data_IF_642603986307
#
_entry.id   IF_642603986307
#
_cell.length_a   1.000
_cell.length_b   1.000
_cell.length_c   1.000
_cell.angle_alpha   90.00
_cell.angle_beta   90.00
_cell.angle_gamma   90.00
#
_symmetry.space_group_name_H-M   'P 1'
#
loop_
_entity.id
_entity.type
_entity.pdbx_description
1 polymer ?
#
# COMPACT_ATOMS: atom_id res chain seq x y z
N UNK A 1 5.95 -43.36 -20.95
CA UNK A 1 5.61 -42.79 -19.60
C UNK A 1 5.11 -40.93 -20.20
N UNK A 2 4.19 -41.00 -20.29
CA UNK A 2 3.03 -39.82 -20.68
C UNK A 2 3.78 -38.65 -19.24
N UNK A 3 4.49 -37.77 -19.49
CA UNK A 3 4.73 -36.58 -18.49
C UNK A 3 2.94 -35.86 -18.50
N UNK A 4 2.27 -35.90 -18.10
CA UNK A 4 1.24 -35.12 -17.68
C UNK A 4 1.67 -33.61 -17.42
N UNK A 5 1.78 -33.02 -18.11
CA UNK A 5 1.92 -31.80 -18.02
C UNK A 5 0.85 -31.15 -17.30
N UNK A 6 0.88 -30.69 -16.29
CA UNK A 6 -0.09 -30.00 -15.18
C UNK A 6 0.02 -28.42 -15.39
N UNK A 7 -0.44 -28.52 -16.26
CA UNK A 7 -0.76 -26.56 -16.57
C UNK A 7 -0.83 -26.01 -15.26
N UNK A 8 0.02 -25.87 -14.60
CA UNK A 8 -0.22 -25.02 -13.57
C UNK A 8 -0.93 -23.68 -13.68
N UNK A 9 -2.32 -23.89 -13.56
CA UNK A 9 -2.84 -22.85 -13.53
C UNK A 9 -2.87 -21.61 -12.78
N UNK A 10 -1.71 -20.87 -12.80
CA UNK A 10 -1.56 -19.88 -11.72
C UNK A 10 -2.41 -18.59 -11.65
N UNK A 11 -3.22 -18.38 -10.85
CA UNK A 11 -4.21 -16.99 -10.77
C UNK A 11 -3.59 -16.19 -10.23
N UNK A 12 -3.85 -14.42 -10.93
CA UNK A 12 -2.90 -13.19 -9.87
C UNK A 12 -4.55 -12.45 -9.56
N UNK A 13 -4.03 -12.68 -8.17
CA UNK A 13 -5.27 -11.68 -7.73
C UNK A 13 -4.15 -10.38 -7.62
N UNK A 14 -4.92 -9.04 -8.14
CA UNK A 14 -4.91 -7.86 -8.03
C UNK A 14 -5.52 -7.24 -6.71
N UNK A 15 -5.29 -6.50 -5.80
CA UNK A 15 -6.55 -5.82 -5.17
C UNK A 15 -6.45 -4.82 -5.17
N UNK A 16 -7.39 -4.01 -4.85
CA UNK A 16 -7.44 -2.54 -4.04
C UNK A 16 -8.13 -2.02 -2.83
N UNK A 17 -8.71 -1.06 -2.56
CA UNK A 17 -9.28 -0.90 -1.12
C UNK A 17 -10.52 -1.06 -0.91
N UNK A 18 -11.16 -2.02 -1.84
CA UNK A 18 -12.52 -2.23 -2.02
C UNK A 18 -12.73 -3.68 -1.05
N UNK A 19 -11.36 -4.25 -1.29
CA UNK A 19 -11.36 -5.83 -0.50
C UNK A 19 -11.30 -5.43 1.19
N UNK A 20 -11.24 -4.17 1.44
CA UNK A 20 -10.92 -3.84 2.81
C UNK A 20 -12.18 -3.20 3.48
N UNK A 21 -13.01 -2.87 2.24
CA UNK A 21 -14.17 -2.51 2.78
C UNK A 21 -15.56 -2.98 3.56
N UNK A 22 -15.55 -4.36 3.96
CA UNK A 22 -16.50 -4.74 4.85
C UNK A 22 -15.41 -5.87 6.23
N UNK A 23 -14.17 -4.63 6.24
CA UNK A 23 -13.29 -4.83 7.42
C UNK A 23 -13.77 -3.20 8.21
N UNK A 24 -14.51 -2.56 7.33
CA UNK A 24 -14.69 -1.11 8.43
C UNK A 24 -13.54 -0.13 7.13
N UNK A 25 -12.86 -0.16 6.66
CA UNK A 25 -11.71 0.77 5.90
C UNK A 25 -12.31 1.43 5.12
N UNK A 26 -12.37 2.58 4.86
CA UNK A 26 -12.97 3.64 3.99
C UNK A 26 -12.19 3.59 2.63
N UNK A 27 -12.73 3.22 1.28
CA UNK A 27 -12.48 3.65 0.28
C UNK A 27 -11.97 4.77 -0.49
N UNK A 28 -10.61 4.94 -0.94
CA UNK A 28 -10.46 6.38 -1.33
C UNK A 28 -11.23 7.23 -2.26
N UNK A 29 -12.31 6.51 -2.45
CA UNK A 29 -13.76 7.12 -3.16
C UNK A 29 -14.87 7.96 -2.24
N UNK A 30 -14.06 9.25 -1.90
CA UNK A 30 -14.81 9.79 -1.30
C UNK A 30 -14.87 11.21 -0.87
N UNK A 31 -15.99 12.03 -0.68
CA UNK A 31 -15.61 13.49 -0.06
C UNK A 31 -14.24 13.93 1.42
N UNK A 32 -13.85 11.75 2.22
CA UNK A 32 -13.57 12.11 3.14
C UNK A 32 -12.12 11.89 3.53
N UNK A 33 -11.66 12.41 2.37
CA UNK A 33 -9.86 12.37 2.13
C UNK A 33 -9.29 13.42 2.26
N UNK A 34 -9.74 14.91 2.45
CA UNK A 34 -9.01 15.84 2.71
C UNK A 34 -8.05 15.80 4.23
N UNK A 35 -7.01 16.64 4.08
CA UNK A 35 -6.46 16.91 5.38
C UNK A 35 -6.27 18.60 5.52
N UNK A 36 -6.50 19.52 6.32
CA UNK A 36 -6.49 20.64 6.56
C UNK A 36 -5.28 20.79 7.66
N UNK A 37 -4.49 21.57 7.11
CA UNK A 37 -3.22 22.35 7.62
C UNK A 37 -3.47 24.16 7.68
N UNK A 38 -3.68 24.41 8.89
CA UNK A 38 -4.04 25.78 8.91
C UNK A 38 -5.40 26.06 8.21
N UNK A 39 -5.13 26.74 7.01
CA UNK A 39 -6.46 27.18 6.20
C UNK A 39 -6.24 26.56 4.55
N UNK A 40 -5.60 25.31 4.71
CA UNK A 40 -5.45 24.99 3.27
C UNK A 40 -5.57 23.46 3.72
N UNK A 41 -6.16 23.01 2.47
CA UNK A 41 -6.87 21.66 2.39
C UNK A 41 -6.32 21.23 1.46
N UNK A 42 -5.24 19.95 1.74
CA UNK A 42 -4.76 19.29 1.00
C UNK A 42 -5.50 17.79 0.70
N UNK A 43 -5.32 17.43 -0.39
CA UNK A 43 -6.11 16.01 -0.96
C UNK A 43 -5.05 14.59 -0.66
N UNK A 44 -5.19 13.31 -0.63
CA UNK A 44 -4.58 12.03 -0.08
C UNK A 44 -3.33 12.66 -1.34
N UNK A 45 -3.62 12.81 -2.38
CA UNK A 45 -2.68 12.71 -3.39
C UNK A 45 -1.30 13.65 -2.98
N UNK A 46 -1.41 14.83 -2.36
CA UNK A 46 -0.56 15.84 -1.91
C UNK A 46 0.00 15.69 -0.92
N UNK A 47 -0.92 14.98 0.23
CA UNK A 47 0.15 14.63 0.99
C UNK A 47 0.78 13.23 1.24
N UNK A 48 0.26 12.10 0.85
CA UNK A 48 1.46 10.76 0.34
C UNK A 48 2.35 11.79 -0.98
N UNK A 49 2.83 12.74 -0.76
CA UNK A 49 4.01 13.06 -1.43
C UNK A 49 5.49 12.87 -0.85
N UNK A 50 6.42 12.09 -1.73
CA UNK A 50 7.84 12.68 -1.42
C UNK A 50 8.37 14.28 -0.59
N UNK A 51 7.79 15.07 -1.74
CA UNK A 51 7.48 16.69 -1.28
C UNK A 51 7.17 16.99 0.42
N UNK A 52 6.06 16.22 0.44
CA UNK A 52 4.86 16.80 1.56
C UNK A 52 5.94 16.28 3.12
N UNK A 53 6.70 15.22 3.03
CA UNK A 53 7.40 14.65 3.31
C UNK A 53 8.68 15.30 3.58
N UNK A 54 9.50 15.78 2.90
CA UNK A 54 10.35 16.95 3.02
C UNK A 54 10.40 17.82 3.52
N UNK A 55 9.25 18.68 2.83
CA UNK A 55 9.03 20.43 3.25
C UNK A 55 8.52 20.22 4.68
N UNK A 56 7.51 19.30 4.65
CA UNK A 56 6.58 19.18 6.38
C UNK A 56 6.12 17.93 6.91
N UNK A 57 7.45 17.40 7.31
CA UNK A 57 7.11 15.93 7.85
C UNK A 57 6.64 15.76 9.07
N UNK A 58 6.27 16.54 10.01
CA UNK A 58 5.26 16.65 11.47
C UNK A 58 4.08 16.07 10.55
N UNK A 59 3.26 17.09 10.01
CA UNK A 59 2.39 17.32 9.09
C UNK A 59 1.84 15.56 8.79
N UNK A 60 2.83 15.47 8.05
CA UNK A 60 2.74 14.27 6.72
C UNK A 60 2.97 12.88 8.04
N UNK A 61 3.69 12.65 8.95
CA UNK A 61 3.67 11.71 9.96
C UNK A 61 2.39 11.90 10.62
N UNK A 62 1.58 12.70 10.98
CA UNK A 62 0.70 12.59 11.68
C UNK A 62 -0.35 12.69 10.52
N UNK A 63 -0.87 12.93 9.76
CA UNK A 63 -1.35 12.58 9.05
C UNK A 63 -1.47 10.82 8.53
N UNK A 64 -0.76 9.81 8.43
CA UNK A 64 -0.45 8.44 7.82
C UNK A 64 -0.42 8.16 9.53
N UNK A 65 0.20 8.62 10.56
CA UNK A 65 -0.30 8.43 12.13
C UNK A 65 -1.81 8.35 12.09
N UNK A 66 -2.51 9.06 12.18
CA UNK A 66 -4.01 9.68 12.43
C UNK A 66 -4.48 7.90 11.57
N UNK A 67 -4.41 7.86 10.14
CA UNK A 67 -4.97 6.85 9.15
C UNK A 67 -4.74 5.43 10.02
N UNK A 68 -3.31 5.11 10.76
CA UNK A 68 -2.89 4.30 11.18
C UNK A 68 -3.87 3.51 12.45
N UNK A 69 -3.47 4.51 13.54
CA UNK A 69 -4.58 4.80 14.59
C UNK A 69 -5.72 4.24 14.61
N UNK A 70 -6.42 4.42 13.44
CA UNK A 70 -7.81 4.09 13.22
C UNK A 70 -7.79 2.52 12.48
N UNK A 71 -6.96 1.99 12.09
CA UNK A 71 -6.80 0.58 11.01
C UNK A 71 -6.50 -0.58 11.99
N UNK A 72 -5.60 0.59 12.52
CA UNK A 72 -4.30 -0.91 13.41
C UNK A 72 -5.18 -2.29 13.94
N UNK A 73 -6.38 -2.11 14.87
CA UNK A 73 -6.93 -2.69 15.40
C UNK A 73 -8.23 -3.46 14.08
N UNK A 74 -8.61 -3.06 13.34
CA UNK A 74 -9.59 -3.83 12.38
C UNK A 74 -9.17 -5.31 11.81
N UNK A 75 -9.82 -6.32 12.21
CA UNK A 75 -9.59 -7.69 11.73
C UNK A 75 -10.14 -7.77 10.42
N UNK A 76 -8.87 -8.30 9.50
CA UNK A 76 -8.93 -9.46 8.18
C UNK A 76 -10.52 -9.61 8.22
N UNK A 77 -10.97 -8.96 7.16
CA UNK A 77 -12.26 -9.75 6.85
C UNK A 77 -12.06 -11.89 5.83
N UNK A 78 -13.07 -12.07 5.85
CA UNK A 78 -13.65 -13.66 4.81
C UNK A 78 -12.52 -13.27 3.60
N UNK A 79 -12.57 -11.84 2.61
CA UNK A 79 -11.87 -12.12 1.48
C UNK A 79 -10.42 -12.19 1.80
N UNK A 80 -10.12 -11.53 2.40
CA UNK A 80 -8.18 -11.82 3.41
C UNK A 80 -7.94 -13.11 3.62
N UNK A 81 -8.67 -13.66 4.39
CA UNK A 81 -8.75 -15.43 4.83
C UNK A 81 -8.77 -15.82 3.58
N UNK A 82 -10.02 -15.98 2.63
CA UNK A 82 -9.75 -16.53 1.57
C UNK A 82 -8.33 -16.66 0.20
N UNK A 83 -8.16 -15.22 0.32
CA UNK A 83 -7.06 -14.85 -0.51
C UNK A 83 -5.64 -15.68 -0.17
N UNK A 84 -5.38 -15.51 1.07
CA UNK A 84 -4.23 -15.98 2.02
C UNK A 84 -4.63 -17.55 1.91
N UNK A 85 -5.68 -18.28 1.67
CA UNK A 85 -5.22 -19.82 1.48
C UNK A 85 -5.21 -20.04 0.18
N UNK A 86 -5.69 -19.51 -0.73
CA UNK A 86 -5.49 -19.51 -2.24
C UNK A 86 -3.83 -19.39 -2.29
N UNK A 87 -3.39 -18.47 -1.94
CA UNK A 87 -1.76 -18.12 -1.75
C UNK A 87 -0.82 -19.32 -1.24
N UNK A 88 -1.57 -19.61 -0.21
CA UNK A 88 -1.08 -20.50 0.68
C UNK A 88 -0.65 -22.11 0.27
N UNK A 89 -1.76 -22.15 -0.62
CA UNK A 89 -1.60 -23.38 -1.30
C UNK A 89 -1.18 -23.66 -2.50
N UNK A 90 -0.23 -22.85 -3.09
CA UNK A 90 0.66 -22.36 -4.02
C UNK A 90 -0.52 -22.01 -5.62
N UNK A 91 -1.92 -22.06 -5.16
CA UNK A 91 -2.79 -21.99 -6.13
C UNK A 91 -2.49 -20.64 -7.17
N UNK A 92 -1.95 -19.61 -6.47
CA UNK A 92 -2.58 -18.54 -6.86
C UNK A 92 -1.29 -17.53 -6.46
N UNK A 93 -0.99 -16.05 -6.72
CA UNK A 93 -0.12 -15.21 -5.78
C UNK A 93 -1.08 -13.78 -5.89
N UNK A 94 -0.67 -13.29 -5.43
CA UNK A 94 -1.36 -12.21 -4.37
C UNK A 94 -0.42 -10.38 -4.68
N UNK A 95 -0.98 -9.45 -5.64
CA UNK A 95 -0.31 -8.16 -5.67
C UNK A 95 -1.63 -6.98 -5.10
N UNK A 96 -1.24 -6.83 -3.77
CA UNK A 96 -1.89 -5.75 -2.80
C UNK A 96 -1.96 -4.08 -3.17
N UNK A 97 -2.35 -3.30 -3.85
CA UNK A 97 -2.38 -2.10 -3.52
C UNK A 97 -2.71 -1.16 -2.34
N UNK A 98 -3.35 -2.28 -1.48
CA UNK A 98 -3.32 -1.74 -0.07
C UNK A 98 -2.32 -1.67 1.16
N UNK A 99 -2.02 -0.34 2.22
CA UNK A 99 -1.21 -0.24 2.79
C UNK A 99 -1.73 -0.65 4.60
N UNK A 100 -2.94 -1.14 4.57
CA UNK A 100 -3.47 -1.45 6.07
C UNK A 100 -2.31 -3.03 6.45
N UNK A 101 -2.17 -3.46 5.78
CA UNK A 101 -1.91 -4.83 6.48
C UNK A 101 -3.06 -5.79 6.50
N UNK A 102 -3.86 -5.65 6.15
CA UNK A 102 -5.03 -7.37 6.62
C UNK A 102 -4.24 -8.42 5.37
N UNK A 103 -3.96 -8.46 4.70
CA UNK A 103 -3.73 -9.46 3.93
C UNK A 103 -2.12 -10.34 4.80
N UNK A 104 -1.38 -9.87 5.47
CA UNK A 104 -0.37 -10.27 6.16
C UNK A 104 -1.14 -10.94 7.52
N UNK A 105 -2.40 -10.26 8.32
CA UNK A 105 -2.97 -10.34 9.19
C UNK A 105 -3.96 -11.59 9.09
N UNK A 106 -4.17 -11.84 8.10
CA UNK A 106 -4.84 -13.12 7.38
C UNK A 106 -3.80 -13.88 7.22
N UNK A 107 -2.49 -14.19 7.45
CA UNK A 107 -2.20 -15.24 7.24
C UNK A 107 -1.59 -15.72 5.93
N UNK A 108 -1.47 -14.87 4.88
CA UNK A 108 -0.47 -14.80 3.76
C UNK A 108 0.33 -14.70 3.96
N UNK A 109 1.67 -16.00 3.93
CA UNK A 109 2.58 -15.94 4.07
C UNK A 109 3.76 -15.40 2.92
N UNK A 110 3.07 -14.84 1.60
CA UNK A 110 3.92 -14.91 0.51
C UNK A 110 3.24 -13.62 -0.83
N UNK A 111 2.93 -12.60 -0.37
CA UNK A 111 2.55 -11.35 -1.27
C UNK A 111 3.08 -10.44 -1.52
N UNK A 112 2.84 -9.97 -2.34
CA UNK A 112 3.29 -8.40 -2.42
C UNK A 112 2.66 -6.70 -2.79
N UNK A 113 2.74 -6.17 -1.57
CA UNK A 113 2.48 -5.08 -0.93
C UNK A 113 3.24 -3.73 -2.01
N UNK A 114 2.19 -3.96 -3.25
CA UNK A 114 3.20 -2.80 -4.50
C UNK A 114 3.44 -1.26 -3.71
N UNK A 115 2.37 -1.12 -2.87
CA UNK A 115 2.29 0.50 -2.23
C UNK A 115 2.80 0.32 -1.17
N UNK A 116 3.69 -0.81 -0.75
CA UNK A 116 3.74 -1.18 0.84
C UNK A 116 3.35 -0.82 2.21
N UNK A 117 3.77 -0.84 3.02
CA UNK A 117 2.42 -1.04 4.30
C UNK A 117 2.86 -0.22 5.87
N UNK A 118 1.57 0.30 6.05
CA UNK A 118 1.94 1.41 6.92
C UNK A 118 2.09 1.00 8.31
N UNK A 119 2.18 -0.42 8.41
CA UNK A 119 2.62 -1.02 9.77
C UNK A 119 4.39 -0.87 9.65
N UNK A 120 4.87 -0.44 8.82
CA UNK A 120 6.40 -0.37 8.51
C UNK A 120 7.26 0.83 7.86
N UNK A 121 8.37 0.93 9.02
CA UNK A 121 9.21 1.96 8.16
C UNK A 121 10.49 1.64 7.31
N UNK A 122 10.86 2.79 6.34
CA UNK A 122 11.79 2.19 5.86
C UNK A 122 13.00 3.75 6.50
N UNK A 123 14.13 2.81 5.80
CA UNK A 123 14.85 4.30 5.85
C UNK A 123 14.73 5.17 4.51
N UNK A 124 15.04 6.74 4.95
CA UNK A 124 14.69 7.74 3.80
C UNK A 124 15.76 7.65 3.13
N UNK A 125 15.97 7.85 1.41
CA UNK A 125 16.65 8.06 0.58
C UNK A 125 16.74 8.87 -0.40
N UNK A 126 17.45 9.59 -0.86
CA UNK A 126 18.14 10.21 -2.10
C UNK A 126 17.92 10.12 -3.15
N UNK A 127 16.38 9.89 -3.84
CA UNK A 127 16.37 9.67 -4.80
C UNK A 127 16.92 10.34 -6.08
N UNK A 128 16.98 11.29 -5.51
CA UNK A 128 17.34 12.81 -6.90
C UNK A 128 19.12 11.97 -6.99
N UNK A 129 19.80 12.21 -6.06
CA UNK A 129 21.27 11.30 -5.71
C UNK A 129 21.85 10.13 -6.25
N UNK A 130 20.55 9.23 -6.58
CA UNK A 130 20.45 8.24 -7.17
C UNK A 130 19.89 8.18 -8.93
N UNK A 131 19.04 9.08 -8.80
CA UNK A 131 18.92 9.31 -10.18
C UNK A 131 20.23 9.86 -11.28
N UNK A 132 20.33 11.01 -10.86
CA UNK A 132 22.00 11.74 -10.86
C UNK A 132 23.16 10.44 -10.88
N UNK A 133 23.24 9.59 -10.15
CA UNK A 133 24.42 8.49 -10.48
C UNK A 133 23.85 7.48 -11.15
N UNK A 134 23.27 7.52 -11.94
CA UNK A 134 22.77 6.20 -13.12
C UNK A 134 22.76 7.35 -14.28
N UNK A 135 23.12 8.57 -14.54
CA UNK A 135 23.11 9.26 -15.53
C UNK A 135 22.92 8.18 -16.91
N UNK A 136 22.17 8.45 -17.53
CA UNK A 136 22.14 8.08 -18.95
C UNK A 136 20.90 6.64 -19.16
N UNK A 137 20.69 5.78 -18.23
CA UNK A 137 19.56 5.02 -18.24
C UNK A 137 18.95 4.92 -16.83
N UNK A 138 17.51 5.21 -16.58
CA UNK A 138 16.88 5.80 -15.47
C UNK A 138 16.89 3.72 -14.64
N UNK A 139 17.93 3.71 -13.66
CA UNK A 139 17.70 2.33 -13.26
C UNK A 139 16.75 2.17 -12.09
N UNK A 140 15.49 2.04 -12.69
CA UNK A 140 14.38 2.01 -12.00
C UNK A 140 14.30 0.78 -10.60
N UNK A 141 15.49 -0.26 -11.28
CA UNK A 141 16.12 -1.17 -10.15
C UNK A 141 16.99 -0.88 -9.29
N UNK A 142 17.29 0.36 -8.94
CA UNK A 142 18.06 0.68 -8.38
C UNK A 142 17.99 0.63 -6.93
N UNK A 143 18.59 -0.29 -6.39
CA UNK A 143 18.43 -0.47 -4.61
C UNK A 143 18.50 0.77 -3.66
N UNK A 144 18.10 0.87 -2.66
CA UNK A 144 18.07 2.05 -1.76
C UNK A 144 19.51 2.20 -1.55
N UNK A 145 20.36 3.76 -1.46
CA UNK A 145 21.64 3.45 -1.02
C UNK A 145 22.22 3.21 0.59
N UNK A 146 20.83 3.39 1.17
CA UNK A 146 21.04 2.34 2.31
C UNK A 146 20.45 1.28 2.97
N UNK A 147 20.86 -0.13 1.61
CA UNK A 147 19.50 -1.00 2.39
C UNK A 147 18.14 -1.22 2.09
N UNK A 148 17.77 -2.29 2.10
CA UNK A 148 16.54 -2.47 2.25
C UNK A 148 16.20 -2.75 4.26
N UNK A 149 16.41 -1.58 4.67
CA UNK A 149 15.86 -1.70 6.35
C UNK A 149 14.24 -1.23 6.63
N UNK A 150 13.94 -2.42 5.94
CA UNK A 150 12.33 -2.35 6.93
C UNK A 150 12.38 -2.89 8.48
N UNK A 151 11.58 -1.61 9.36
CA UNK A 151 11.46 -1.78 10.63
C UNK A 151 9.75 -1.38 10.56
N UNK A 152 9.31 -2.53 11.97
CA UNK A 152 8.45 -1.77 12.42
C UNK A 152 7.70 -1.01 12.81
N UNK A 153 6.97 0.13 12.20
CA UNK A 153 6.76 1.54 12.37
C UNK A 153 6.59 1.83 14.10
N UNK A 154 7.17 2.58 14.23
CA UNK A 154 6.80 3.05 15.98
C UNK A 154 5.71 3.29 16.36
N UNK A 155 4.77 3.18 16.09
CA UNK A 155 3.31 4.22 16.17
C UNK A 155 2.91 3.21 17.88
N UNK A 156 3.62 2.06 17.82
CA UNK A 156 3.26 1.63 19.43
C UNK A 156 3.67 2.48 20.78
N UNK A 157 5.02 3.48 20.26
CA UNK A 157 5.82 3.91 20.95
C UNK A 157 5.43 5.33 21.04
N UNK A 158 4.15 5.76 20.46
CA UNK A 158 4.23 7.39 20.57
C UNK A 158 3.54 7.94 21.92
N UNK A 159 2.75 7.11 22.67
CA UNK A 159 2.06 6.88 23.40
C UNK A 159 3.15 7.74 24.97
N UNK A 160 4.70 6.35 24.91
CA UNK A 160 5.67 6.79 26.04
C UNK A 160 6.19 7.94 25.15
N UNK A 161 6.46 7.82 24.03
CA UNK A 161 6.99 9.58 23.78
C UNK A 161 6.66 10.67 24.23
N UNK A 162 4.52 10.64 23.92
CA UNK A 162 4.31 11.85 24.55
C UNK A 162 4.91 12.55 26.15
N UNK A 163 4.55 10.87 26.68
CA UNK A 163 4.65 10.97 28.46
C UNK A 163 6.27 11.29 28.33
N UNK A 164 6.99 11.31 27.98
CA UNK A 164 8.77 11.53 28.04
C UNK A 164 8.55 12.97 27.78
N UNK A 165 7.90 13.62 27.10
CA UNK A 165 7.94 15.17 26.47
C UNK A 165 7.40 15.64 27.46
N UNK A 166 6.27 15.21 28.31
CA UNK A 166 5.78 16.18 29.38
C UNK A 166 4.47 16.43 28.46
N UNK A 167 4.16 16.37 27.19
CA UNK A 167 2.78 17.13 26.54
C UNK A 167 1.37 16.15 26.62
N UNK A 168 1.40 15.32 27.13
CA UNK A 168 -0.09 14.17 27.35
C UNK A 168 -0.13 14.95 28.80
N UNK A 169 -1.21 15.75 28.79
CA UNK A 169 -1.84 15.57 30.42
C UNK A 169 -2.17 14.81 30.96
N UNK A 170 -2.42 14.84 32.30
CA UNK A 170 -2.53 13.16 33.13
C UNK A 170 -4.08 12.85 33.08
N UNK A 171 -4.66 13.36 32.38
CA UNK A 171 -6.13 13.16 31.84
C UNK A 171 -6.73 13.18 30.93
N UNK A 172 -5.57 13.35 29.66
CA UNK A 172 -6.12 12.41 29.07
C UNK A 172 -5.84 10.99 28.76
N UNK A 173 -6.78 10.33 29.33
CA UNK A 173 -6.72 8.68 29.13
C UNK A 173 -5.47 7.67 28.51
N UNK A 174 -4.14 7.38 29.13
CA UNK A 174 -3.12 7.30 28.40
C UNK A 174 -2.87 6.07 27.45
N UNK A 175 -5.04 5.68 26.84
CA UNK A 175 -5.31 4.66 26.15
C UNK A 175 -5.57 4.83 24.97
N UNK A 176 -5.59 5.94 24.68
CA UNK A 176 -5.46 6.51 22.96
C UNK A 176 -5.04 7.70 22.37
N UNK A 177 -3.98 7.46 22.18
CA UNK A 177 -2.55 8.51 21.61
C UNK A 177 -3.49 9.29 20.67
N UNK A 178 -4.57 9.04 20.13
CA UNK A 178 -5.19 9.45 18.72
C UNK A 178 -6.04 10.62 19.40
N UNK A 179 -6.70 10.77 20.50
CA UNK A 179 -6.91 11.90 21.23
C UNK A 179 -5.74 12.83 21.27
N UNK A 180 -4.68 12.90 21.62
CA UNK A 180 -3.36 14.01 21.93
C UNK A 180 -3.42 15.03 20.78
N UNK A 181 -3.13 15.99 21.11
CA UNK A 181 -2.61 17.63 20.63
C UNK A 181 -2.09 16.98 19.55
N UNK A 182 -2.32 17.69 18.02
CA UNK A 182 -1.36 17.42 16.95
C UNK A 182 -0.11 18.00 16.97
N UNK A 183 -0.07 19.33 17.81
CA UNK A 183 1.72 19.97 18.07
C UNK A 183 2.39 18.67 18.68
N UNK A 184 1.79 17.91 19.95
CA UNK A 184 2.49 17.17 20.47
C UNK A 184 2.90 15.96 19.49
N UNK A 185 1.65 15.29 19.14
CA UNK A 185 1.69 14.25 18.04
C UNK A 185 2.64 14.66 17.00
N UNK A 186 2.49 15.41 16.48
CA UNK A 186 4.29 15.67 15.62
C UNK A 186 5.27 16.02 16.22
N UNK A 187 5.41 16.27 17.31
CA UNK A 187 6.96 16.62 17.90
C UNK A 187 7.31 15.12 18.11
N UNK A 188 6.23 13.86 18.42
CA UNK A 188 6.78 12.54 19.16
C UNK A 188 7.22 11.87 18.31
N UNK A 189 5.70 12.71 16.75
CA UNK A 189 6.48 11.04 15.65
C UNK A 189 7.99 11.92 14.80
N UNK A 190 7.76 13.16 15.03
CA UNK A 190 9.29 13.71 14.35
C UNK A 190 10.94 13.03 15.06
N UNK A 191 10.64 12.57 16.31
CA UNK A 191 11.53 12.27 17.21
C UNK A 191 11.80 11.03 17.23
N UNK A 192 10.43 9.92 16.90
CA UNK A 192 10.10 8.48 16.63
C UNK A 192 11.19 8.51 15.21
N UNK A 193 10.81 8.83 14.37
CA UNK A 193 11.53 8.97 13.21
C UNK A 193 12.86 9.64 12.59
N UNK A 194 13.44 9.94 14.24
CA UNK A 194 14.55 10.40 13.52
C UNK A 194 14.89 11.72 12.51
N UNK A 195 13.76 12.75 13.12
CA UNK A 195 13.72 14.21 12.37
C UNK A 195 13.88 15.23 13.02
N UNK A 196 14.85 15.98 12.23
CA UNK A 196 15.26 17.23 13.25
C UNK A 196 14.40 18.27 12.76
N UNK A 197 13.31 18.83 13.75
CA UNK A 197 12.21 19.99 13.24
C UNK A 197 12.63 20.79 12.37
N UNK A 198 14.35 21.11 12.81
CA UNK A 198 14.69 22.63 11.64
C UNK A 198 15.04 21.96 10.07
N UNK A 199 16.07 21.02 10.38
CA UNK A 199 16.93 20.46 9.29
C UNK A 199 16.29 19.73 8.58
N UNK A 200 15.29 19.00 8.96
CA UNK A 200 14.10 18.09 8.01
C UNK A 200 14.57 16.87 8.23
N UNK A 201 14.22 16.01 7.52
CA UNK A 201 14.53 14.18 7.10
C UNK A 201 15.96 14.66 6.36
N UNK A 202 16.93 13.56 6.90
CA UNK A 202 18.07 13.53 6.41
C UNK A 202 18.29 12.18 6.01
N UNK A 203 19.17 12.03 4.79
CA UNK A 203 19.05 10.54 4.13
C UNK A 203 20.21 9.70 4.95
N UNK A 204 19.38 8.44 4.63
CA UNK A 204 19.98 7.31 6.10
C UNK A 204 20.06 7.44 7.26
N UNK A 205 19.42 8.29 7.81
CA UNK A 205 18.89 8.36 9.58
C UNK A 205 17.40 8.67 9.83
N UNK A 206 16.99 9.69 9.27
CA UNK A 206 15.42 9.53 8.69
C UNK A 206 14.53 8.35 8.49
N UNK A 207 13.38 7.74 9.76
CA UNK A 207 12.55 6.72 8.73
C UNK A 207 11.48 7.43 8.31
N UNK A 208 10.84 7.29 7.03
CA UNK A 208 9.58 7.00 6.49
C UNK A 208 8.90 6.31 6.67
N UNK A 209 7.38 6.25 6.24
CA UNK A 209 6.58 4.87 6.51
C UNK A 209 7.03 4.26 4.83
N UNK A 210 6.93 3.37 5.20
CA UNK A 210 6.81 2.01 3.92
C UNK A 210 5.69 1.98 3.49
N UNK A 211 5.48 3.53 2.53
CA UNK A 211 4.76 3.35 1.49
C UNK A 211 4.82 3.93 0.46
N UNK A 212 4.90 3.55 -0.92
CA UNK A 212 5.01 4.12 -2.64
C UNK A 212 4.40 5.67 -2.15
N UNK A 213 5.11 6.84 -2.43
CA UNK A 213 4.58 8.18 -2.51
C UNK A 213 4.20 8.39 -4.38
N UNK A 214 3.32 9.38 -4.16
CA UNK A 214 2.89 9.63 -5.66
C UNK A 214 3.94 10.34 -6.06
N UNK A 215 4.72 10.51 -6.03
CA UNK A 215 6.32 11.33 -6.68
C UNK A 215 7.05 10.56 -6.94
N UNK A 216 7.68 9.49 -6.09
CA UNK A 216 7.99 8.07 -6.50
C UNK A 216 7.59 7.02 -7.14
N UNK A 217 8.71 6.32 -7.78
CA UNK A 217 8.45 5.05 -8.66
C UNK A 217 8.68 4.11 -8.15
N UNK A 218 7.85 2.24 -8.62
CA UNK A 218 8.17 1.39 -8.36
C UNK A 218 9.31 1.03 -8.65
N UNK A 219 9.85 0.54 -7.09
CA UNK A 219 11.35 -0.48 -6.74
C UNK A 219 11.16 -1.58 -6.64
N UNK A 220 12.32 -2.31 -6.65
CA UNK A 220 12.66 -3.71 -5.95
C UNK A 220 12.24 -3.56 -4.44
N UNK A 221 12.60 -2.32 -3.17
CA UNK A 221 11.88 -2.30 -2.50
C UNK A 221 10.64 -2.32 -2.28
N UNK A 222 9.85 -2.32 -3.41
CA UNK A 222 8.08 -2.68 -2.91
C UNK A 222 8.37 -3.78 -3.83
N UNK A 223 8.75 -5.08 -4.09
CA UNK A 223 9.28 -6.06 -4.73
C UNK A 223 8.47 -6.02 -6.46
N UNK A 224 8.74 -5.04 -6.90
CA UNK A 224 8.24 -4.95 -8.30
C UNK A 224 8.71 -6.12 -9.23
N UNK A 225 9.75 -6.29 -9.14
CA UNK A 225 10.34 -7.55 -9.94
C UNK A 225 9.70 -9.06 -9.96
N UNK A 226 9.57 -9.10 -8.85
CA UNK A 226 8.20 -9.94 -8.37
C UNK A 226 7.36 -10.09 -8.83
N UNK A 227 6.36 -8.64 -8.95
CA UNK A 227 5.15 -8.27 -9.48
C UNK A 227 4.96 -8.78 -10.94
N UNK A 228 6.28 -8.28 -11.52
CA UNK A 228 6.52 -8.58 -12.79
C UNK A 228 6.65 -9.92 -13.54
N UNK A 229 7.27 -10.79 -12.41
CA UNK A 229 7.61 -11.80 -13.09
C UNK A 229 5.94 -12.41 -12.95
N UNK A 230 5.55 -12.44 -11.82
CA UNK A 230 3.96 -12.64 -11.27
C UNK A 230 3.54 -12.80 -12.42
N UNK A 231 3.29 -11.08 -12.73
CA UNK A 231 2.45 -11.27 -14.18
C UNK A 231 2.93 -11.70 -15.75
N UNK A 232 4.33 -12.02 -15.28
CA UNK A 232 4.52 -12.99 -16.81
C UNK A 232 4.26 -14.49 -16.44
N UNK A 233 3.96 -14.91 -15.63
CA UNK A 233 3.68 -16.46 -15.64
C UNK A 233 2.28 -16.40 -15.12
N UNK A 234 1.33 -15.63 -14.81
CA UNK A 234 -0.07 -15.96 -14.40
C UNK A 234 -0.78 -16.78 -15.70
N UNK A 235 -1.99 -17.35 -15.83
CA UNK A 235 -2.83 -18.05 -16.33
C UNK A 235 -4.09 -17.40 -16.67
N UNK A 236 -4.14 -16.49 -15.63
CA UNK A 236 -5.45 -15.55 -15.37
C UNK A 236 -5.01 -14.45 -14.33
N UNK A 237 -5.80 -13.38 -14.73
CA UNK A 237 -5.78 -12.16 -13.54
C UNK A 237 -6.88 -11.62 -13.06
N UNK A 238 -7.27 -11.64 -11.96
CA UNK A 238 -8.41 -10.98 -11.07
C UNK A 238 -7.86 -9.95 -10.55
N UNK A 239 -8.85 -8.98 -10.92
CA UNK A 239 -8.98 -7.63 -10.11
C UNK A 239 -9.96 -7.18 -9.33
N UNK A 240 -9.82 -7.09 -8.09
CA UNK A 240 -10.68 -7.05 -7.05
C UNK A 240 -10.83 -5.88 -6.15
N UNK A 241 -11.79 -5.05 -6.20
CA UNK A 241 -11.77 -3.60 -5.59
C UNK A 241 -11.08 -2.77 -6.01
N UNK A 242 -10.65 -2.79 -7.20
CA UNK A 242 -9.78 -1.29 -7.68
C UNK A 242 -10.06 -0.62 -8.50
N UNK A 243 -10.15 0.79 -8.41
CA UNK A 243 -10.62 1.43 -9.06
C UNK A 243 -9.32 2.13 -10.66
N UNK A 244 -8.37 0.87 -11.05
CA UNK A 244 -7.59 1.25 -11.84
C UNK A 244 -7.01 2.80 -12.02
N UNK A 245 -7.41 3.57 -11.35
CA UNK A 245 -6.59 4.98 -10.75
C UNK A 245 -5.28 5.07 -10.97
N UNK A 246 -4.17 4.02 -10.78
CA UNK A 246 -3.06 3.71 -10.89
C UNK A 246 -2.17 2.76 -11.49
N UNK A 247 -0.87 3.11 -11.80
CA UNK A 247 -0.05 2.97 -13.00
C UNK A 247 -0.22 0.94 -12.75
N UNK A 248 0.00 0.57 -11.51
CA UNK A 248 0.11 -0.67 -11.62
C UNK A 248 -1.25 -1.66 -12.19
N UNK A 249 -2.21 -1.04 -11.83
CA UNK A 249 -3.39 -1.89 -12.92
C UNK A 249 -3.42 -1.67 -14.22
N UNK A 250 -3.01 -0.63 -14.46
CA UNK A 250 -2.45 -0.24 -16.43
C UNK A 250 -1.93 -1.38 -16.53
N UNK A 251 -0.36 -1.46 -16.05
CA UNK A 251 0.48 -2.68 -16.19
C UNK A 251 0.40 -3.99 -16.26
N UNK A 252 -0.47 -4.40 -15.61
CA UNK A 252 -0.56 -5.76 -14.98
C UNK A 252 -1.90 -6.25 -15.94
N UNK A 253 -3.01 -5.27 -16.45
CA UNK A 253 -4.17 -5.22 -17.53
C UNK A 253 -3.40 -5.41 -18.29
N UNK A 254 -2.37 -4.67 -18.90
CA UNK A 254 -1.90 -4.52 -20.34
C UNK A 254 -1.30 -5.85 -20.68
N UNK A 255 -0.35 -6.64 -19.27
CA UNK A 255 0.23 -7.73 -19.69
C UNK A 255 -0.45 -8.81 -19.62
N UNK A 256 -2.15 -8.72 -19.26
CA UNK A 256 -3.11 -10.04 -19.17
C UNK A 256 -3.16 -10.18 -20.90
N UNK A 257 -3.64 -8.36 -21.61
CA UNK A 257 -4.26 -8.39 -22.79
C UNK A 257 -2.99 -8.73 -23.87
N UNK A 258 -1.92 -8.46 -23.75
CA UNK A 258 -0.76 -8.80 -25.21
C UNK A 258 -0.33 -10.44 -24.46
N UNK A 259 -1.05 -10.91 -23.75
CA UNK A 259 -0.67 -12.92 -23.53
C UNK A 259 -1.58 -13.13 -23.96
N UNK A 260 -3.34 -12.72 -23.86
CA UNK A 260 -4.19 -13.28 -24.10
C UNK A 260 -5.06 -14.52 -22.99
N UNK A 261 -4.68 -13.67 -21.81
CA UNK A 261 -4.71 -14.47 -20.95
C UNK A 261 -6.71 -13.74 -20.38
N UNK A 262 -6.87 -14.58 -19.72
CA UNK A 262 -8.58 -13.72 -19.43
C UNK A 262 -8.39 -13.20 -18.18
N UNK A 263 -9.05 -11.82 -18.11
CA UNK A 263 -9.34 -11.45 -16.68
C UNK A 263 -10.64 -11.10 -16.30
N UNK A 264 -11.21 -10.75 -15.04
CA UNK A 264 -11.76 -10.52 -14.37
C UNK A 264 -11.58 -9.22 -13.49
N UNK A 265 -13.05 -8.52 -13.47
CA UNK A 265 -12.43 -6.86 -12.67
C UNK A 265 -14.07 -7.68 -11.88
N UNK A 266 -13.55 -7.39 -10.58
CA UNK A 266 -14.74 -7.58 -9.51
C UNK A 266 -14.81 -6.40 -8.81
N UNK A 267 -15.85 -5.83 -9.20
CA UNK A 267 -16.33 -4.18 -8.46
C UNK A 267 -17.74 -3.97 -8.51
N UNK A 268 -18.47 -3.52 -7.08
CA UNK A 268 -19.92 -3.14 -7.31
C UNK A 268 -20.17 -2.44 -8.55
N UNK A 269 -19.47 -1.69 -8.40
CA UNK A 269 -19.46 -0.75 -9.61
C UNK A 269 -18.23 -0.59 -10.55
N UNK A 270 -18.07 -1.96 -11.40
CA UNK A 270 -16.57 -1.87 -12.54
C UNK A 270 -16.71 -0.62 -13.22
N UNK A 271 -15.32 -0.17 -13.60
CA UNK A 271 -14.90 0.85 -14.29
C UNK A 271 -14.88 0.40 -15.76
N UNK A 272 -15.67 0.84 -16.59
CA UNK A 272 -15.42 0.60 -18.05
C UNK A 272 -14.06 1.08 -18.53
N UNK A 273 -13.63 0.21 -19.03
CA UNK A 273 -12.25 0.21 -19.34
C UNK A 273 -11.85 0.86 -20.71
N UNK A 274 -13.05 0.94 -21.24
CA UNK A 274 -13.00 1.03 -23.05
C UNK A 274 -12.47 -0.10 -24.25
N UNK A 275 -12.00 -1.17 -23.28
CA UNK A 275 -11.48 -2.72 -24.27
C UNK A 275 -12.51 -2.80 -25.37
N UNK A 276 -12.57 -2.68 -26.45
CA UNK A 276 -13.32 -3.34 -27.10
C UNK A 276 -13.74 -4.71 -27.72
N UNK A 277 -14.72 -4.63 -27.98
CA UNK A 277 -15.70 -5.96 -28.01
C UNK A 277 -14.50 -7.18 -28.50
N UNK A 278 -14.00 -8.16 -28.77
CA UNK A 278 -13.31 -9.62 -29.04
C UNK A 278 -11.72 -8.78 -28.82
N UNK A 279 -11.41 -7.82 -28.34
CA UNK A 279 -10.00 -7.40 -28.53
C UNK A 279 -9.25 -8.05 -27.02
N UNK A 280 -10.20 -8.87 -26.01
CA UNK A 280 -9.14 -9.49 -24.67
C UNK A 280 -10.36 -10.01 -24.32
N UNK A 281 -10.30 -11.06 -23.77
CA UNK A 281 -11.04 -11.92 -22.58
C UNK A 281 -11.53 -11.02 -21.83
N UNK A 282 -12.38 -10.52 -20.87
CA UNK A 282 -12.31 -9.49 -20.02
C UNK A 282 -13.88 -9.51 -19.65
N UNK A 283 -14.06 -10.40 -18.43
CA UNK A 283 -15.14 -10.04 -17.87
C UNK A 283 -15.63 -9.00 -16.55
N UNK A 284 -16.62 -8.62 -16.71
CA UNK A 284 -16.77 -7.61 -15.81
C UNK A 284 -17.59 -7.83 -14.96
N UNK A 285 -17.67 -7.98 -13.37
CA UNK A 285 -18.45 -8.08 -12.57
C UNK A 285 -18.88 -7.82 -11.39
N UNK A 286 -20.17 -7.33 -11.56
CA UNK A 286 -21.32 -5.83 -10.89
C UNK A 286 -21.05 -6.82 -9.30
N UNK A 287 -20.30 -7.15 -8.80
CA UNK A 287 -20.40 -7.41 -7.34
C UNK A 287 -19.34 -7.21 -6.20
N UNK A 288 -19.80 -7.08 -4.83
CA UNK A 288 -18.55 -6.94 -3.50
C UNK A 288 -17.29 -8.22 -3.96
N UNK A 289 -16.58 -8.02 -3.32
CA UNK A 289 -15.29 -8.93 -3.18
C UNK A 289 -15.88 -9.96 -2.21
N UNK A 290 -16.73 -9.54 -0.74
CA UNK A 290 -17.38 -10.79 -0.21
C UNK A 290 -18.34 -11.55 -1.18
N UNK A 291 -19.41 -11.76 -1.89
CA UNK A 291 -20.04 -11.83 -2.70
C UNK A 291 -18.94 -12.87 -3.77
N UNK A 292 -18.53 -12.28 -4.93
CA UNK A 292 -17.25 -13.44 -5.60
C UNK A 292 -16.66 -14.21 -4.93
N UNK A 293 -16.11 -14.17 -3.50
CA UNK A 293 -15.41 -15.26 -2.93
C UNK A 293 -16.29 -16.02 -2.02
N UNK A 294 -18.06 -16.15 -1.79
CA UNK A 294 -18.88 -16.59 -1.14
C UNK A 294 -19.33 -17.47 -2.69
N UNK A 295 -19.58 -17.14 -3.61
CA UNK A 295 -19.87 -18.13 -5.11
C UNK A 295 -19.03 -19.18 -5.47
N UNK A 296 -17.34 -19.27 -4.63
CA UNK A 296 -16.57 -19.99 -5.11
C UNK A 296 -15.83 -20.82 -3.80
N UNK A 297 -16.78 -20.77 -2.16
CA UNK A 297 -16.13 -21.61 -1.27
C UNK A 297 -17.15 -22.80 -1.16
#
# INVERSE_FOLDING_TARGET
MFWECKSDMTTLYITGAGVSADSGIPTFRGEDGYWTIGSENYTPQEMATRHMYETRPGQFLLWYYRRFASYRNVPPNTVHHWLAGQCNAGAAHLITQNIDGLDGRAGNADYVCIHGRLDMMTAYDDQDALHEATTGVPNIFARPVFGDVLVPAPWDDVSAALRESGAAPDELGADDPAAADDAALETALLHLCRIDPQAGPRPGRALKPYVLLFDEYYTDLYRMGTAERWMAEASRMVFIGTSFSVNITTIALRSAIMRGIPVEIVDPNPVDLGIPEGMADVSYLAMTAKEWVEARS
#
